data_IF_156361705426
#
_entry.id   IF_156361705426
#
_cell.length_a   1.000
_cell.length_b   1.000
_cell.length_c   1.000
_cell.angle_alpha   90.00
_cell.angle_beta   90.00
_cell.angle_gamma   90.00
#
_symmetry.space_group_name_H-M   'P 1'
#
loop_
_entity.id
_entity.type
_entity.pdbx_description
1 polymer ?
#
# COMPACT_ATOMS: atom_id res chain seq x y z
N UNK A 1 2.10 3.96 -8.26
CA UNK A 1 0.63 3.62 -7.25
C UNK A 1 -0.58 4.89 -8.34
N UNK A 2 -0.27 6.57 -8.24
CA UNK A 2 -0.46 7.25 -8.75
C UNK A 2 -0.72 7.01 -10.46
N UNK A 3 -1.81 7.73 -10.87
CA UNK A 3 -1.99 7.60 -12.37
C UNK A 3 -1.56 5.75 -12.85
N UNK A 4 -2.00 5.12 -11.86
CA UNK A 4 -2.19 3.40 -12.63
C UNK A 4 -2.88 3.48 -13.71
N UNK A 5 -2.68 2.54 -14.55
CA UNK A 5 -3.48 2.27 -15.79
C UNK A 5 -3.82 0.52 -14.99
N UNK A 6 -3.77 0.02 -13.76
CA UNK A 6 -4.03 -1.42 -13.17
C UNK A 6 -5.79 -0.79 -13.36
N UNK A 7 -6.45 -1.68 -13.06
CA UNK A 7 -7.74 -1.92 -12.46
C UNK A 7 -8.06 -2.65 -10.99
N UNK A 8 -8.76 -2.49 -10.42
CA UNK A 8 -8.75 -3.02 -9.16
C UNK A 8 -8.81 -4.18 -9.14
N UNK A 9 -9.36 -5.38 -10.23
CA UNK A 9 -9.56 -6.14 -10.35
C UNK A 9 -8.19 -7.11 -10.68
N UNK A 10 -7.15 -6.46 -11.28
CA UNK A 10 -5.52 -6.68 -11.69
C UNK A 10 -5.16 -6.50 -10.29
N UNK A 11 -4.98 -5.52 -9.82
CA UNK A 11 -4.00 -5.31 -8.39
C UNK A 11 -4.56 -6.47 -7.13
N UNK A 12 -5.64 -6.99 -7.41
CA UNK A 12 -5.60 -8.10 -6.22
C UNK A 12 -5.54 -9.26 -6.67
N UNK A 13 -5.50 -9.44 -7.79
CA UNK A 13 -5.04 -10.93 -8.94
C UNK A 13 -3.73 -10.84 -8.50
N UNK A 14 -2.69 -10.10 -8.72
CA UNK A 14 -1.42 -9.56 -8.46
C UNK A 14 -0.91 -9.98 -6.87
N UNK A 15 -1.95 -9.22 -6.25
CA UNK A 15 -2.02 -9.40 -4.60
C UNK A 15 -1.98 -10.46 -3.88
N UNK A 16 -2.96 -11.35 -5.06
CA UNK A 16 -3.03 -12.88 -4.46
C UNK A 16 -1.78 -13.74 -4.81
N UNK A 17 -1.25 -13.27 -6.11
CA UNK A 17 -0.35 -14.40 -6.63
C UNK A 17 0.82 -13.76 -5.56
N UNK A 18 0.96 -12.60 -5.94
CA UNK A 18 2.11 -12.14 -4.53
C UNK A 18 2.30 -13.12 -3.65
N UNK A 19 0.88 -13.27 -2.83
CA UNK A 19 0.91 -14.02 -1.33
C UNK A 19 1.08 -15.04 -1.36
N UNK A 20 0.86 -16.13 -2.57
CA UNK A 20 1.63 -17.61 -2.62
C UNK A 20 2.77 -17.57 -3.07
N UNK A 21 3.52 -16.79 -3.27
CA UNK A 21 5.41 -16.40 -3.66
C UNK A 21 5.80 -17.36 -2.36
N UNK A 22 5.30 -17.26 -1.11
CA UNK A 22 6.75 -17.87 0.21
C UNK A 22 7.25 -16.64 0.68
N UNK A 23 7.19 -15.73 -0.55
CA UNK A 23 8.19 -14.44 0.10
C UNK A 23 7.51 -13.63 1.08
N UNK A 24 8.02 -13.19 2.46
CA UNK A 24 7.69 -12.06 3.33
C UNK A 24 6.92 -10.63 2.67
N UNK A 25 6.33 -10.18 2.64
CA UNK A 25 5.82 -9.51 1.54
C UNK A 25 5.79 -8.19 2.89
N UNK A 26 6.28 -6.74 2.32
CA UNK A 26 6.42 -5.78 3.91
C UNK A 26 5.45 -4.73 2.73
N UNK A 27 4.77 -4.26 3.85
CA UNK A 27 3.68 -3.34 3.42
C UNK A 27 3.80 -2.00 4.33
N UNK A 28 4.62 -0.63 4.27
CA UNK A 28 4.78 0.29 5.29
C UNK A 28 3.34 1.22 4.91
N UNK A 29 3.28 1.81 6.24
CA UNK A 29 2.33 2.51 6.42
C UNK A 29 1.77 3.59 5.66
N UNK A 30 0.82 4.06 4.83
CA UNK A 30 0.88 4.98 3.93
C UNK A 30 -0.21 6.13 4.74
N UNK A 31 -0.22 6.86 5.05
CA UNK A 31 -1.59 7.96 5.66
C UNK A 31 -1.75 9.40 4.79
N UNK A 32 -0.76 9.26 3.65
CA UNK A 32 -0.73 10.32 2.24
C UNK A 32 -0.82 9.83 1.10
N UNK A 33 -1.00 10.14 0.09
CA UNK A 33 -0.73 9.71 -1.26
C UNK A 33 1.00 10.28 -1.33
N UNK A 34 1.27 10.78 -0.71
CA UNK A 34 3.23 11.34 -1.47
C UNK A 34 3.88 10.11 -0.57
N UNK A 35 3.37 9.69 0.76
CA UNK A 35 3.92 8.58 1.53
C UNK A 35 3.76 7.37 0.48
N UNK A 36 3.16 7.24 0.30
CA UNK A 36 2.82 5.91 -0.74
C UNK A 36 3.61 5.74 -2.06
N UNK A 37 3.95 7.18 -2.45
CA UNK A 37 4.90 7.09 -3.48
C UNK A 37 6.24 6.93 -3.35
N UNK A 38 6.37 7.56 -2.26
CA UNK A 38 7.78 7.10 -1.21
C UNK A 38 8.04 5.47 -1.22
N UNK A 39 7.02 4.97 -0.43
CA UNK A 39 6.87 3.71 -0.39
C UNK A 39 7.21 2.80 -1.60
N UNK A 40 6.45 3.41 -2.83
CA UNK A 40 7.14 2.61 -3.88
C UNK A 40 8.06 3.00 -4.65
N UNK A 41 8.78 4.00 -4.48
CA UNK A 41 10.20 4.38 -4.92
C UNK A 41 11.13 3.44 -3.77
N UNK A 42 10.79 3.78 -3.11
CA UNK A 42 11.90 2.30 -2.03
C UNK A 42 11.73 0.63 -2.21
N UNK A 43 10.95 0.42 -3.21
CA UNK A 43 10.93 -0.99 -3.83
C UNK A 43 10.01 -1.92 -2.52
N UNK A 44 9.30 -1.77 -1.99
CA UNK A 44 8.29 -2.22 -0.67
C UNK A 44 7.30 -2.72 -2.03
N UNK A 45 6.95 -3.99 -1.41
CA UNK A 45 5.66 -5.22 -1.91
C UNK A 45 4.06 -4.50 -1.97
N UNK A 46 4.46 -3.32 -1.64
CA UNK A 46 2.81 -2.14 -1.47
C UNK A 46 3.07 -1.75 -0.31
N UNK A 47 1.81 -1.08 -0.27
CA UNK A 47 1.19 0.05 1.05
C UNK A 47 0.28 -0.29 2.10
N UNK A 48 0.35 -0.02 3.51
CA UNK A 48 -0.61 -0.73 4.37
C UNK A 48 -1.45 1.20 4.27
N UNK A 49 -2.64 0.89 4.61
CA UNK A 49 -3.49 2.05 4.75
C UNK A 49 -3.82 1.82 6.34
N UNK A 50 -3.37 2.31 7.41
CA UNK A 50 -3.57 2.75 8.50
C UNK A 50 -4.73 3.58 9.17
N UNK A 51 -6.00 3.10 9.55
CA UNK A 51 -6.77 3.82 10.28
C UNK A 51 -6.57 4.46 11.37
N UNK A 52 -5.60 4.06 12.04
CA UNK A 52 -4.76 4.44 13.09
C UNK A 52 -4.47 5.82 12.84
N UNK A 53 -3.26 5.81 11.95
CA UNK A 53 -2.89 6.76 11.36
C UNK A 53 -3.49 7.94 10.66
N UNK A 54 -4.24 7.43 10.48
CA UNK A 54 -5.30 8.66 9.64
C UNK A 54 -6.26 9.19 10.54
N UNK A 55 -6.11 8.71 11.29
CA UNK A 55 -7.29 9.40 12.63
C UNK A 55 -6.20 10.19 13.58
N UNK A 56 -5.11 9.64 13.67
CA UNK A 56 -4.10 10.65 14.17
C UNK A 56 -3.40 11.96 13.47
N UNK A 57 -3.71 11.78 11.87
CA UNK A 57 -3.44 12.84 10.90
C UNK A 57 -4.65 13.92 11.16
N UNK A 58 -5.56 13.40 11.43
CA UNK A 58 -7.04 14.37 11.71
C UNK A 58 -7.04 14.61 13.09
N UNK A 59 -6.26 14.56 13.95
CA UNK A 59 -6.25 14.61 15.61
C UNK A 59 -7.64 14.01 16.25
N UNK A 60 -7.88 12.86 15.55
CA UNK A 60 -9.11 12.13 16.41
C UNK A 60 -8.59 10.56 16.91
N UNK A 61 -9.43 9.55 17.90
CA UNK A 61 -8.80 8.68 18.04
C UNK A 61 -8.93 7.98 17.14
#
# INVERSE_FOLDING_TARGET
MLFTKKHAAEKRADFRAKLKSGKLLQFPGAFNPLCAQLIERKGFDGVYISGAVMSADLCLP
#
